data_IF_400537271938
#
_entry.id   IF_400537271938
#
_cell.length_a   1.000
_cell.length_b   1.000
_cell.length_c   1.000
_cell.angle_alpha   90.00
_cell.angle_beta   90.00
_cell.angle_gamma   90.00
#
_symmetry.space_group_name_H-M   'P 1'
#
loop_
_entity.id
_entity.type
_entity.pdbx_description
1 polymer ?
#
# COMPACT_ATOMS: atom_id res chain seq x y z
N UNK A 1 7.71 -19.14 8.13
CA UNK A 1 8.13 -18.22 8.09
C UNK A 1 9.25 -17.27 7.18
N UNK A 2 10.49 -17.39 6.32
CA UNK A 2 10.99 -17.44 5.62
C UNK A 2 9.73 -16.48 4.43
N UNK A 3 8.71 -17.20 4.43
CA UNK A 3 8.15 -16.71 3.03
C UNK A 3 7.58 -14.99 3.27
N UNK A 4 6.92 -15.27 4.43
CA UNK A 4 6.51 -13.81 5.23
C UNK A 4 7.45 -13.05 5.14
N UNK A 5 8.62 -12.97 5.34
CA UNK A 5 9.73 -11.99 5.39
C UNK A 5 10.06 -11.13 4.19
N UNK A 6 9.69 -12.11 3.37
CA UNK A 6 9.84 -11.44 1.64
C UNK A 6 8.87 -10.94 1.43
N UNK A 7 7.64 -10.99 1.88
CA UNK A 7 6.57 -10.08 1.93
C UNK A 7 6.39 -9.10 2.23
N UNK A 8 6.98 -8.76 3.42
CA UNK A 8 7.53 -7.39 4.08
C UNK A 8 8.11 -6.99 3.33
N UNK A 9 9.53 -7.30 3.31
CA UNK A 9 10.31 -6.67 2.24
C UNK A 9 9.84 -5.73 1.11
N UNK A 10 9.21 -6.80 0.26
CA UNK A 10 8.32 -6.05 -0.40
C UNK A 10 7.61 -4.74 -0.37
N UNK A 11 6.60 -4.66 0.63
CA UNK A 11 5.94 -3.53 0.98
C UNK A 11 6.43 -2.13 1.31
N UNK A 12 7.52 -2.81 2.34
CA UNK A 12 8.91 -1.85 2.74
C UNK A 12 9.69 -1.25 1.65
N UNK A 13 9.75 -1.81 0.55
CA UNK A 13 10.68 -1.29 -0.67
C UNK A 13 8.91 -0.46 -1.54
N UNK A 14 7.85 -0.55 -1.70
CA UNK A 14 7.05 0.52 -2.29
C UNK A 14 7.33 1.36 -1.35
N UNK A 15 6.58 1.41 0.48
CA UNK A 15 6.71 2.34 0.76
C UNK A 15 8.14 3.46 0.75
N UNK A 16 8.95 3.11 0.75
CA UNK A 16 10.43 3.96 0.62
C UNK A 16 10.53 4.46 -1.10
N UNK A 17 10.18 3.69 -2.28
CA UNK A 17 10.05 4.38 -3.48
C UNK A 17 8.60 5.63 -3.24
N UNK A 18 7.94 5.11 -2.13
CA UNK A 18 6.59 6.09 -1.64
C UNK A 18 6.73 7.66 -1.55
N UNK A 19 7.42 7.34 -0.24
CA UNK A 19 8.74 8.35 0.22
C UNK A 19 9.21 9.53 -0.89
N UNK A 20 9.50 8.79 -1.89
CA UNK A 20 10.53 9.80 -3.05
C UNK A 20 9.68 10.81 -3.72
N UNK A 21 8.20 9.91 -3.87
CA UNK A 21 7.28 10.44 -4.86
C UNK A 21 6.28 11.48 -4.31
N UNK A 22 6.10 10.97 -2.73
CA UNK A 22 5.63 11.78 -2.24
C UNK A 22 6.00 12.43 -0.89
N UNK A 23 6.56 13.82 -0.75
CA UNK A 23 7.25 14.36 0.10
C UNK A 23 6.32 14.24 1.85
N UNK A 24 6.90 14.59 2.94
CA UNK A 24 6.21 14.86 4.17
C UNK A 24 5.30 14.18 4.57
N UNK A 25 5.45 12.42 4.03
CA UNK A 25 4.77 11.79 4.71
C UNK A 25 2.72 11.82 4.50
N UNK A 26 2.38 12.13 3.55
CA UNK A 26 1.31 12.91 2.71
C UNK A 26 0.23 11.85 3.07
N UNK A 27 0.49 10.38 2.64
CA UNK A 27 -0.13 9.13 3.29
C UNK A 27 -1.13 9.36 4.81
N UNK A 28 -0.34 9.91 5.74
CA UNK A 28 -0.77 10.12 7.07
C UNK A 28 -2.12 11.40 7.34
N UNK A 29 -2.33 12.25 6.14
CA UNK A 29 -3.06 12.98 6.12
C UNK A 29 -4.51 12.81 5.35
N UNK A 30 -4.32 11.14 4.72
CA UNK A 30 -5.50 10.40 4.17
C UNK A 30 -6.27 10.34 5.28
N UNK A 31 -7.75 9.71 4.93
CA UNK A 31 -8.15 9.05 6.05
C UNK A 31 -8.35 7.59 5.95
N UNK A 32 -8.69 6.64 6.67
CA UNK A 32 -8.56 4.81 6.34
C UNK A 32 -9.12 4.73 5.36
N UNK A 33 -10.44 4.87 4.81
CA UNK A 33 -11.57 5.13 3.91
C UNK A 33 -11.09 5.61 2.90
N UNK A 34 -9.89 6.58 2.37
CA UNK A 34 -9.10 7.12 1.58
C UNK A 34 -7.92 5.70 0.76
N UNK A 35 -7.69 4.97 2.11
CA UNK A 35 -6.72 3.90 1.53
C UNK A 35 -7.03 2.78 1.33
N UNK A 36 -8.31 2.52 1.53
CA UNK A 36 -9.43 0.99 1.69
C UNK A 36 -9.84 1.13 -0.25
N UNK A 37 -10.38 2.48 -0.07
CA UNK A 37 -10.46 2.71 -1.92
C UNK A 37 -9.72 2.63 -2.80
N UNK A 38 -8.17 3.38 -2.55
CA UNK A 38 -7.45 3.28 -2.98
C UNK A 38 -6.29 1.40 -3.51
N UNK A 39 -6.87 0.48 -2.29
CA UNK A 39 -6.48 -1.09 -2.13
C UNK A 39 -7.33 -1.67 -3.15
N UNK A 40 -8.74 -1.37 -3.36
CA UNK A 40 -9.49 -1.90 -3.71
C UNK A 40 -9.63 -1.73 -5.34
N UNK A 41 -8.85 0.10 -5.73
CA UNK A 41 -8.50 -0.22 -7.08
C UNK A 41 -7.52 -0.75 -7.65
N UNK A 42 -6.52 -1.18 -6.96
CA UNK A 42 -5.94 -1.73 -7.01
C UNK A 42 -5.71 -3.18 -7.60
N UNK A 43 -6.91 -3.92 -6.72
CA UNK A 43 -7.33 -4.96 -6.81
C UNK A 43 -8.24 -5.42 -8.02
N UNK A 44 -8.94 -4.00 -8.28
CA UNK A 44 -9.92 -4.14 -9.82
C UNK A 44 -8.33 -4.46 -10.76
N UNK A 45 -7.73 -3.26 -10.83
CA UNK A 45 -6.99 -3.53 -11.62
C UNK A 45 -6.04 -4.93 -11.86
N UNK A 46 -5.80 -5.43 -10.91
CA UNK A 46 -4.79 -6.42 -10.65
C UNK A 46 -5.95 -7.85 -11.52
N UNK A 47 -7.02 -7.91 -11.27
CA UNK A 47 -8.06 -8.71 -11.67
C UNK A 47 -8.70 -8.24 -13.12
N UNK A 48 -8.40 -7.46 -13.56
CA UNK A 48 -8.41 -6.98 -15.42
C UNK A 48 -6.89 -7.30 -15.95
N UNK A 49 -5.98 -8.15 -15.33
CA UNK A 49 -4.91 -8.49 -15.49
C UNK A 49 -4.08 -7.64 -16.20
N UNK A 50 -3.90 -5.88 -15.82
CA UNK A 50 -3.47 -4.79 -15.45
C UNK A 50 -1.54 -5.06 -14.88
N UNK A 51 -0.42 -4.76 -15.44
CA UNK A 51 0.57 -5.72 -15.19
C UNK A 51 1.89 -4.76 -15.17
N UNK A 52 1.21 -3.09 -15.28
CA UNK A 52 2.42 -2.01 -15.13
C UNK A 52 2.77 -1.84 -14.05
N UNK A 53 2.34 -2.42 -12.99
CA UNK A 53 2.61 -2.22 -11.58
C UNK A 53 2.33 -3.04 -10.69
N UNK A 54 2.82 -3.69 -9.67
CA UNK A 54 2.96 -4.56 -8.96
C UNK A 54 1.76 -4.10 -8.02
N UNK A 55 0.53 -4.82 -8.05
CA UNK A 55 -0.92 -3.98 -7.56
C UNK A 55 -0.95 -4.59 -6.18
N UNK A 56 -0.65 -6.06 -6.43
CA UNK A 56 -0.74 -6.52 -4.97
C UNK A 56 0.20 -5.77 -3.72
N UNK A 57 1.19 -5.55 -4.25
CA UNK A 57 2.26 -5.39 -2.67
C UNK A 57 1.68 -3.60 -3.07
N UNK A 58 1.12 -3.08 -4.00
CA UNK A 58 0.49 -1.07 -4.05
C UNK A 58 -0.66 -1.76 -2.97
N UNK A 59 -1.99 -2.51 -3.25
CA UNK A 59 -3.17 -2.85 -2.28
C UNK A 59 -2.76 -3.18 -0.76
N UNK A 60 -1.60 -4.27 -0.51
CA UNK A 60 -1.50 -4.30 0.91
C UNK A 60 -0.19 -3.40 1.47
N UNK A 61 0.19 -2.56 1.00
CA UNK A 61 0.73 -1.54 1.60
C UNK A 61 0.10 -0.02 1.81
N UNK A 62 -1.26 0.10 1.07
CA UNK A 62 -2.45 0.82 1.18
C UNK A 62 -3.13 0.19 2.61
N UNK A 63 -3.98 -0.93 2.79
CA UNK A 63 -4.30 -1.68 3.52
C UNK A 63 -3.39 -1.75 4.88
N UNK A 64 -2.29 -1.70 4.94
CA UNK A 64 -1.02 -1.32 6.29
C UNK A 64 -1.25 -0.06 6.58
N UNK A 65 -1.17 0.88 5.64
CA UNK A 65 -1.48 2.49 6.01
C UNK A 65 -2.98 2.32 6.52
N UNK A 66 -4.15 1.86 6.14
CA UNK A 66 -5.46 2.44 6.52
C UNK A 66 -4.94 1.36 8.15
N UNK A 67 -4.66 0.46 8.08
CA UNK A 67 -4.45 -0.05 9.39
C UNK A 67 -3.26 0.32 10.71
N UNK A 68 -2.60 1.35 9.85
CA UNK A 68 -1.88 1.57 11.00
C UNK A 68 -2.29 3.26 11.88
N UNK A 69 -3.33 4.24 10.54
CA UNK A 69 -3.55 5.03 10.87
C UNK A 69 -4.97 4.72 11.82
N UNK A 70 -5.81 3.71 11.73
CA UNK A 70 -6.90 3.10 12.84
C UNK A 70 -6.00 3.05 14.09
N UNK A 71 -4.63 1.81 14.27
CA UNK A 71 -4.41 2.38 15.44
C UNK A 71 -3.23 2.99 16.16
N UNK A 72 -3.62 4.22 15.59
CA UNK A 72 -2.67 5.32 15.64
C UNK A 72 -3.91 5.96 16.63
N UNK A 73 -4.74 6.54 15.88
CA UNK A 73 -6.24 6.70 15.96
C UNK A 73 -7.00 6.91 17.05
#
# INVERSE_FOLDING_TARGET
MQSFDQALQVIAGIMRDGVAKHPDNEWVRRSVEYHIGRAEEHLLLLRDGEQLEDHLAHAATRLLMALTLREIG
#
